data_IF_693417051402
#
_entry.id   IF_693417051402
#
_cell.length_a   1.000
_cell.length_b   1.000
_cell.length_c   1.000
_cell.angle_alpha   90.00
_cell.angle_beta   90.00
_cell.angle_gamma   90.00
#
_symmetry.space_group_name_H-M   'P 1'
#
loop_
_entity.id
_entity.type
_entity.pdbx_description
1 polymer ?
#
# COMPACT_ATOMS: atom_id res chain seq x y z
N UNK A 1 12.22 21.68 -19.92
CA UNK A 1 11.26 21.07 -18.88
C UNK A 1 10.53 20.00 -19.84
N UNK A 2 9.95 18.59 -18.96
CA UNK A 2 9.30 17.64 -20.42
C UNK A 2 8.27 17.64 -19.88
N UNK A 3 6.92 17.25 -20.60
CA UNK A 3 5.87 17.09 -19.92
C UNK A 3 5.72 16.45 -18.87
N UNK A 4 6.47 15.44 -18.90
CA UNK A 4 6.63 14.36 -17.35
C UNK A 4 7.23 14.86 -16.58
N UNK A 5 7.88 15.92 -16.07
CA UNK A 5 8.74 16.54 -15.50
C UNK A 5 7.24 17.50 -14.42
N UNK A 6 6.69 17.94 -15.48
CA UNK A 6 5.55 19.01 -14.99
C UNK A 6 4.16 18.01 -14.33
N UNK A 7 4.13 16.77 -15.22
CA UNK A 7 3.01 16.02 -14.87
C UNK A 7 3.58 15.56 -13.24
N UNK A 8 4.59 14.80 -12.82
CA UNK A 8 5.33 14.43 -11.47
C UNK A 8 5.28 15.11 -10.56
N UNK A 9 5.94 16.83 -11.04
CA UNK A 9 5.30 18.00 -10.03
C UNK A 9 4.11 18.24 -9.54
N UNK A 10 3.35 17.98 -10.26
CA UNK A 10 1.78 17.94 -9.84
C UNK A 10 1.21 16.79 -8.94
N UNK A 11 1.48 15.96 -9.33
CA UNK A 11 1.31 14.73 -8.28
C UNK A 11 1.64 14.67 -6.65
N UNK A 12 3.23 15.08 -6.89
CA UNK A 12 4.05 15.13 -5.52
C UNK A 12 3.39 16.40 -4.66
N UNK A 13 2.76 17.27 -5.39
CA UNK A 13 2.26 18.12 -4.60
C UNK A 13 0.83 17.85 -4.08
N UNK A 14 0.23 16.82 -4.78
CA UNK A 14 -1.16 16.48 -4.57
C UNK A 14 -1.24 15.26 -3.45
N UNK A 15 0.13 14.66 -3.43
CA UNK A 15 0.11 14.21 -1.83
C UNK A 15 0.81 14.47 -0.33
N UNK A 16 1.22 15.70 -0.99
CA UNK A 16 1.50 16.09 0.34
C UNK A 16 0.63 17.42 0.91
N UNK A 17 -0.14 17.58 0.18
CA UNK A 17 -1.17 18.17 0.22
C UNK A 17 -2.81 17.04 0.92
N UNK A 18 -2.51 15.69 0.33
CA UNK A 18 -3.67 15.18 1.08
C UNK A 18 -2.98 14.53 2.47
N UNK A 19 -1.37 14.60 2.29
CA UNK A 19 -1.04 14.28 3.71
C UNK A 19 -0.93 14.97 4.76
N UNK A 20 -1.13 16.12 4.21
CA UNK A 20 -1.36 17.46 5.34
C UNK A 20 -2.56 17.14 5.70
N UNK A 21 -3.48 16.66 4.79
CA UNK A 21 -4.94 16.74 5.39
C UNK A 21 -5.28 15.74 6.34
N UNK A 22 -4.79 14.93 6.27
CA UNK A 22 -4.89 13.70 6.96
C UNK A 22 -3.94 13.92 8.40
N UNK A 23 -2.96 14.07 8.17
CA UNK A 23 -2.21 14.86 9.53
C UNK A 23 -3.20 15.90 10.42
N UNK A 24 -3.77 16.86 9.54
CA UNK A 24 -4.85 17.64 10.45
C UNK A 24 -6.07 17.24 11.22
N UNK A 25 -6.50 15.98 10.40
CA UNK A 25 -7.95 15.68 11.22
C UNK A 25 -7.70 14.72 12.01
N UNK A 26 -8.62 14.91 13.13
CA UNK A 26 -9.00 14.52 14.40
C UNK A 26 -9.16 12.94 14.50
N UNK A 27 -10.39 12.76 13.48
CA UNK A 27 -10.98 11.38 13.46
C UNK A 27 -11.35 11.06 12.11
N UNK A 28 -11.34 10.30 11.59
CA UNK A 28 -12.16 9.48 10.60
C UNK A 28 -13.29 8.82 10.37
N UNK A 29 -13.63 8.74 10.07
CA UNK A 29 -15.12 7.95 9.24
C UNK A 29 -15.02 6.79 9.06
N UNK A 30 -15.45 5.69 9.39
CA UNK A 30 -15.75 4.28 9.01
C UNK A 30 -15.12 3.95 7.22
N UNK A 31 -15.88 4.92 6.50
CA UNK A 31 -15.61 4.77 4.92
C UNK A 31 -14.07 4.97 4.51
N UNK A 32 -13.70 6.30 5.61
CA UNK A 32 -12.47 7.47 5.15
C UNK A 32 -11.23 6.27 5.91
N UNK A 33 -11.22 5.69 7.24
CA UNK A 33 -10.18 4.32 7.99
C UNK A 33 -10.09 3.52 6.72
N UNK A 34 -10.94 2.49 6.16
CA UNK A 34 -11.40 1.67 5.06
C UNK A 34 -10.39 2.25 4.01
N UNK A 35 -10.39 3.14 3.60
CA UNK A 35 -9.80 3.96 2.32
C UNK A 35 -8.28 4.25 2.98
N UNK A 36 -7.96 4.57 3.98
CA UNK A 36 -6.37 4.90 4.34
C UNK A 36 -5.77 3.17 4.51
N UNK A 37 -6.62 2.55 5.32
CA UNK A 37 -5.91 1.50 4.95
C UNK A 37 -5.50 0.79 4.20
N UNK A 38 -6.85 0.53 3.21
CA UNK A 38 -6.20 0.57 1.78
C UNK A 38 -4.85 0.82 1.07
N UNK A 39 -4.53 2.16 1.30
CA UNK A 39 -3.58 3.19 0.84
C UNK A 39 -2.42 2.41 1.45
N UNK A 40 -2.47 2.20 3.06
CA UNK A 40 -1.48 1.70 3.70
C UNK A 40 -0.92 0.54 3.35
N UNK A 41 -1.24 -0.28 2.84
CA UNK A 41 -1.58 -1.71 2.72
C UNK A 41 -0.78 -1.94 1.12
N UNK A 42 -1.20 -0.52 0.32
CA UNK A 42 -0.44 -0.58 -1.03
C UNK A 42 0.61 -0.11 -0.47
N UNK A 43 1.24 0.63 -0.11
CA UNK A 43 2.70 1.13 0.45
C UNK A 43 3.48 -0.07 1.17
N UNK A 44 2.89 -0.64 2.01
CA UNK A 44 3.72 -1.63 2.38
C UNK A 44 3.72 -3.09 1.46
N UNK A 45 2.93 -3.12 0.58
CA UNK A 45 3.56 -4.09 -0.39
C UNK A 45 4.06 -3.20 -1.43
N UNK A 46 4.19 -2.50 -1.69
CA UNK A 46 5.49 -1.94 -2.25
C UNK A 46 6.59 -1.96 -2.01
N UNK A 47 6.96 -1.49 -0.96
CA UNK A 47 8.14 -1.56 -0.01
C UNK A 47 8.62 -3.22 0.50
N UNK A 48 7.62 -3.62 0.36
CA UNK A 48 7.80 -5.45 0.25
C UNK A 48 8.50 -5.66 -0.69
N UNK A 49 7.94 -5.17 -1.92
CA UNK A 49 8.22 -5.76 -3.17
C UNK A 49 10.00 -5.11 -3.22
N UNK A 50 9.88 -4.12 -3.07
CA UNK A 50 11.58 -3.23 -2.95
C UNK A 50 12.27 -4.52 -2.34
N UNK A 51 12.34 -4.00 -0.81
CA UNK A 51 12.86 -4.80 0.03
C UNK A 51 13.30 -6.89 -0.67
N UNK A 52 12.11 -7.20 -1.33
CA UNK A 52 12.40 -8.28 -2.15
C UNK A 52 13.39 -8.37 -2.99
N UNK A 53 13.58 -7.29 -3.82
CA UNK A 53 14.26 -7.48 -4.98
C UNK A 53 15.83 -7.12 -4.68
N UNK A 54 15.89 -6.47 -3.35
CA UNK A 54 16.94 -6.14 -2.88
C UNK A 54 17.81 -7.45 -2.05
N UNK A 55 16.80 -7.91 -1.24
CA UNK A 55 16.87 -9.07 -0.47
C UNK A 55 15.85 -10.37 -0.57
N UNK A 56 15.72 -11.19 -1.07
CA UNK A 56 14.49 -12.24 -1.34
C UNK A 56 14.65 -13.06 -0.63
N UNK A 57 14.78 -12.98 0.76
CA UNK A 57 14.70 -13.73 2.18
C UNK A 57 13.46 -14.28 2.43
N UNK A 58 12.90 -15.91 2.48
CA UNK A 58 12.08 -16.47 2.50
C UNK A 58 10.98 -15.93 3.50
N UNK A 59 11.70 -15.59 4.96
CA UNK A 59 10.97 -14.83 6.17
C UNK A 59 10.54 -13.36 5.80
N UNK A 60 10.66 -12.88 5.46
CA UNK A 60 9.97 -11.29 4.33
C UNK A 60 8.43 -11.67 4.29
N UNK A 61 8.69 -13.07 2.87
CA UNK A 61 7.33 -13.32 2.24
C UNK A 61 6.45 -13.70 3.70
N UNK A 62 6.58 -14.73 4.11
CA UNK A 62 5.95 -15.48 5.42
C UNK A 62 5.54 -14.16 5.83
N UNK A 63 6.75 -12.94 6.45
CA UNK A 63 5.84 -12.24 7.73
C UNK A 63 4.92 -11.70 6.57
N UNK A 64 5.21 -10.72 5.17
CA UNK A 64 4.10 -10.72 4.07
C UNK A 64 2.52 -10.90 3.81
N UNK A 65 2.53 -12.32 4.29
CA UNK A 65 1.33 -13.35 3.90
C UNK A 65 1.00 -13.08 5.14
N UNK A 66 1.13 -13.19 6.49
CA UNK A 66 0.56 -13.10 7.75
C UNK A 66 0.43 -11.80 8.19
N UNK A 67 0.94 -10.75 7.67
CA UNK A 67 0.20 -9.04 7.16
C UNK A 67 -0.95 -9.07 6.60
N UNK A 68 -1.54 -9.76 5.06
CA UNK A 68 -2.34 -9.68 4.42
C UNK A 68 -3.26 -10.96 4.91
N UNK A 69 -3.10 -12.01 5.77
CA UNK A 69 -4.41 -12.70 6.19
C UNK A 69 -4.55 -11.37 7.53
N UNK A 70 -4.08 -11.44 8.19
CA UNK A 70 -4.16 -10.19 9.59
C UNK A 70 -5.38 -9.53 8.97
N UNK A 71 -4.68 -8.20 7.81
CA UNK A 71 -5.26 -7.55 7.56
C UNK A 71 -7.38 -8.17 6.85
N UNK A 72 -6.45 -9.17 6.37
CA UNK A 72 -8.20 -9.30 5.42
C UNK A 72 -8.96 -9.71 6.94
N UNK A 73 -8.68 -10.22 7.98
CA UNK A 73 -9.49 -10.34 9.13
C UNK A 73 -10.31 -9.30 9.44
N UNK A 74 -9.04 -8.04 9.65
CA UNK A 74 -9.60 -6.38 10.07
C UNK A 74 -10.29 -5.76 9.19
N UNK A 75 -10.26 -6.01 7.54
CA UNK A 75 -10.73 -5.53 6.66
C UNK A 75 -11.64 -6.40 5.65
N UNK A 76 -12.67 -7.33 5.88
CA UNK A 76 -12.87 -8.17 4.97
C UNK A 76 -13.36 -7.63 3.97
N UNK A 77 -14.37 -6.60 3.95
CA UNK A 77 -14.92 -5.89 2.45
C UNK A 77 -13.36 -5.74 1.79
N UNK A 78 -12.28 -5.61 1.96
CA UNK A 78 -11.25 -5.49 1.09
C UNK A 78 -10.44 -6.34 0.63
N UNK A 79 -11.32 -7.47 1.10
CA UNK A 79 -10.74 -9.57 0.59
C UNK A 79 -10.19 -9.32 -0.88
N UNK A 80 -11.17 -8.69 -2.04
CA UNK A 80 -10.65 -8.82 -3.37
C UNK A 80 -9.52 -8.09 -3.44
N UNK A 81 -9.44 -7.09 -2.77
CA UNK A 81 -8.52 -6.32 -2.90
C UNK A 81 -6.55 -6.84 -2.59
N UNK A 82 -6.93 -7.53 -1.53
CA UNK A 82 -5.92 -7.85 -0.88
C UNK A 82 -5.24 -9.48 -1.56
N UNK A 83 -6.47 -10.07 -2.27
CA UNK A 83 -5.93 -11.25 -2.92
C UNK A 83 -5.40 -10.65 -4.40
N UNK A 84 -5.73 -9.46 -4.78
CA UNK A 84 -4.78 -8.92 -6.23
C UNK A 84 -3.31 -8.53 -5.54
N UNK A 85 -3.03 -8.02 -4.33
CA UNK A 85 -2.05 -8.09 -4.13
C UNK A 85 -1.27 -9.61 -3.68
N UNK A 86 -1.64 -10.24 -2.86
CA UNK A 86 -1.22 -11.35 -3.15
C UNK A 86 -0.70 -12.26 -4.19
N UNK A 87 -1.72 -11.89 -5.48
CA UNK A 87 -1.15 -12.68 -6.64
C UNK A 87 -0.23 -12.01 -7.12
N UNK A 88 0.15 -10.53 -6.86
CA UNK A 88 1.35 -10.08 -7.84
C UNK A 88 2.32 -10.70 -7.34
N UNK A 89 2.53 -10.58 -5.80
CA UNK A 89 3.83 -10.95 -4.93
C UNK A 89 3.57 -12.18 -5.69
N UNK A 90 3.28 -13.12 -5.42
CA UNK A 90 2.96 -14.76 -6.06
C UNK A 90 3.83 -14.87 -6.74
N UNK A 91 3.70 -13.71 -8.14
CA UNK A 91 4.79 -13.70 -9.17
C UNK A 91 6.22 -13.07 -9.38
N UNK A 92 6.67 -13.25 -7.80
CA UNK A 92 7.84 -12.37 -7.49
C UNK A 92 8.66 -13.54 -6.89
N UNK A 93 8.00 -14.88 -6.51
CA UNK A 93 8.82 -15.66 -5.93
C UNK A 93 8.72 -16.84 -6.54
N UNK A 94 8.61 -16.94 -7.81
CA UNK A 94 8.78 -18.18 -9.00
C UNK A 94 9.04 -17.04 -10.47
#
# INVERSE_FOLDING_TARGET
MTNTDNTNMALTSKINDLVQLIESEKEFNDTEREALARLELLIEARLFQQDAEENPEEYLLERFQERLYNFEREYPSLSSFIRRISNSLSNIGV
#
